data_IF_130514422492
#
_entry.id   IF_130514422492
#
_cell.length_a   1.000
_cell.length_b   1.000
_cell.length_c   1.000
_cell.angle_alpha   90.00
_cell.angle_beta   90.00
_cell.angle_gamma   90.00
#
_symmetry.space_group_name_H-M   'P 1'
#
loop_
_entity.id
_entity.type
_entity.pdbx_description
1 polymer ?
#
# COMPACT_ATOMS: atom_id res chain seq x y z
N UNK A 1 32.55 2.06 -5.72
CA UNK A 1 31.42 0.84 -5.82
C UNK A 1 32.02 -0.17 -5.33
N UNK A 2 31.02 -0.83 -3.84
CA UNK A 2 30.89 -1.73 -4.00
C UNK A 2 29.64 -2.76 -4.80
N UNK A 3 30.15 -3.89 -5.15
CA UNK A 3 29.01 -4.53 -6.24
C UNK A 3 28.88 -5.85 -5.35
N UNK A 4 27.41 -5.55 -5.10
CA UNK A 4 26.46 -6.69 -3.99
C UNK A 4 26.51 -7.34 -4.87
N UNK A 5 27.48 -8.74 -5.34
CA UNK A 5 26.80 -10.08 -6.18
C UNK A 5 25.80 -11.00 -5.46
N UNK A 6 24.12 -10.96 -5.41
CA UNK A 6 23.53 -12.19 -5.29
C UNK A 6 23.38 -13.34 -5.77
N UNK A 7 23.85 -14.33 -5.10
CA UNK A 7 23.46 -15.66 -5.65
C UNK A 7 22.36 -15.80 -6.63
N UNK A 8 22.39 -16.78 -7.94
CA UNK A 8 21.82 -16.78 -8.61
C UNK A 8 20.66 -17.47 -8.38
N UNK A 9 20.70 -18.09 -6.85
CA UNK A 9 19.40 -19.06 -6.76
C UNK A 9 18.70 -18.14 -5.84
N UNK A 10 19.07 -17.12 -5.11
CA UNK A 10 18.61 -16.54 -4.50
C UNK A 10 18.03 -15.28 -5.27
N UNK A 11 18.10 -14.96 -6.40
CA UNK A 11 17.72 -13.71 -7.52
C UNK A 11 16.61 -14.61 -8.00
N UNK A 12 16.31 -15.50 -8.52
CA UNK A 12 15.63 -16.28 -8.36
C UNK A 12 14.49 -17.07 -8.36
N UNK A 13 14.66 -17.21 -6.70
CA UNK A 13 13.50 -16.96 -5.72
C UNK A 13 12.56 -15.32 -5.23
N UNK A 14 13.77 -14.53 -5.15
CA UNK A 14 13.22 -13.22 -5.30
C UNK A 14 12.16 -12.79 -6.67
N UNK A 15 12.48 -13.25 -7.33
CA UNK A 15 11.66 -12.75 -9.04
C UNK A 15 10.88 -14.10 -8.92
N UNK A 16 10.35 -15.29 -8.49
CA UNK A 16 9.09 -15.74 -8.23
C UNK A 16 8.30 -15.37 -7.51
N UNK A 17 8.85 -14.86 -6.25
CA UNK A 17 8.05 -14.19 -5.55
C UNK A 17 7.26 -12.76 -5.76
N UNK A 18 8.31 -11.49 -6.70
CA UNK A 18 7.70 -10.82 -7.56
C UNK A 18 6.53 -11.22 -8.40
N UNK A 19 6.91 -12.78 -8.91
CA UNK A 19 5.76 -12.56 -10.05
C UNK A 19 4.45 -13.15 -9.48
N UNK A 20 4.10 -13.90 -8.65
CA UNK A 20 3.33 -14.19 -7.43
C UNK A 20 2.71 -13.33 -7.00
N UNK A 21 3.41 -12.04 -6.15
CA UNK A 21 2.88 -10.88 -5.86
C UNK A 21 2.20 -9.89 -6.90
N UNK A 22 2.68 -10.02 -7.84
CA UNK A 22 2.38 -9.12 -9.30
C UNK A 22 0.62 -9.97 -9.71
N UNK A 23 0.62 -11.37 -9.74
CA UNK A 23 -0.22 -12.47 -9.89
C UNK A 23 -1.66 -11.89 -9.34
N UNK A 24 -1.48 -11.86 -7.61
CA UNK A 24 -2.02 -11.25 -6.51
C UNK A 24 -2.77 -9.85 -6.95
N UNK A 25 -1.56 -8.81 -7.30
CA UNK A 25 -2.33 -7.94 -7.61
C UNK A 25 -3.70 -7.55 -8.45
N UNK A 26 -2.65 -8.25 -9.42
CA UNK A 26 -3.54 -8.21 -11.12
C UNK A 26 -4.78 -8.99 -10.65
N UNK A 27 -5.52 -9.39 -10.01
CA UNK A 27 -6.91 -9.89 -9.68
C UNK A 27 -7.45 -9.38 -8.57
N UNK A 28 -6.84 -8.79 -8.04
CA UNK A 28 -7.53 -7.37 -6.55
C UNK A 28 -7.80 -6.70 -7.67
N UNK A 29 -6.84 -6.00 -8.66
CA UNK A 29 -7.27 -4.47 -9.79
C UNK A 29 -8.43 -5.57 -10.37
N UNK A 30 -9.07 -6.51 -11.19
CA UNK A 30 -9.52 -6.86 -11.29
C UNK A 30 -10.68 -6.87 -10.66
N UNK A 31 -11.01 -7.80 -9.64
CA UNK A 31 -11.96 -7.58 -8.84
C UNK A 31 -12.11 -6.37 -8.71
N UNK A 32 -11.38 -5.45 -8.20
CA UNK A 32 -12.16 -3.82 -7.71
C UNK A 32 -12.97 -3.17 -8.71
N UNK A 33 -12.47 -3.39 -10.50
CA UNK A 33 -12.76 -2.95 -11.59
C UNK A 33 -14.04 -3.89 -11.54
N UNK A 34 -14.20 -5.20 -11.32
CA UNK A 34 -15.46 -5.96 -11.50
C UNK A 34 -16.35 -5.27 -10.67
N UNK A 35 -15.92 -4.96 -9.69
CA UNK A 35 -16.85 -4.16 -8.79
C UNK A 35 -17.41 -2.81 -8.40
N UNK A 36 -16.48 -2.14 -9.84
CA UNK A 36 -17.07 -0.91 -9.81
C UNK A 36 -17.54 -0.87 -11.19
N UNK A 37 -18.59 -0.50 -11.72
CA UNK A 37 -19.46 0.53 -10.99
C UNK A 37 -20.99 0.64 -10.45
N UNK A 38 -21.31 -0.66 -10.32
CA UNK A 38 -22.92 -0.81 -9.28
C UNK A 38 -23.15 -0.58 -8.30
N UNK A 39 -22.25 -0.73 -6.99
CA UNK A 39 -22.40 -0.72 -5.61
C UNK A 39 -21.41 -0.45 -4.28
N UNK A 40 -21.05 0.69 -4.87
CA UNK A 40 -19.93 1.11 -3.64
C UNK A 40 -20.84 1.90 -2.75
N UNK A 41 -20.83 1.35 -1.45
CA UNK A 41 -21.36 1.53 -0.74
C UNK A 41 -21.51 2.65 -0.23
N UNK A 42 -21.98 3.46 -0.21
CA UNK A 42 -21.79 5.35 0.73
C UNK A 42 -21.22 5.47 1.19
N UNK A 43 -21.14 4.22 2.38
CA UNK A 43 -20.07 4.61 3.90
C UNK A 43 -18.99 3.88 3.26
N UNK A 44 -18.40 3.34 2.33
CA UNK A 44 -17.13 3.14 1.89
C UNK A 44 -16.52 4.15 1.35
N UNK A 45 -17.50 4.97 0.39
CA UNK A 45 -16.85 5.94 0.10
C UNK A 45 -16.78 7.26 0.96
N UNK A 46 -17.73 7.70 1.71
CA UNK A 46 -17.38 8.45 3.23
C UNK A 46 -15.90 8.05 3.60
N UNK A 47 -15.66 6.77 4.12
CA UNK A 47 -14.37 5.93 4.80
C UNK A 47 -13.49 6.75 3.96
N UNK A 48 -13.62 6.46 2.63
CA UNK A 48 -12.07 6.35 1.93
C UNK A 48 -11.49 7.68 1.47
N UNK A 49 -12.76 8.95 1.84
CA UNK A 49 -12.96 10.42 1.66
C UNK A 49 -12.28 11.14 2.82
N UNK A 50 -12.62 10.43 4.26
CA UNK A 50 -12.31 10.76 5.24
C UNK A 50 -10.57 10.77 5.11
N UNK A 51 -10.13 9.04 4.74
CA UNK A 51 -8.31 8.41 4.60
C UNK A 51 -7.85 9.89 3.71
N UNK A 52 -8.68 9.59 2.86
CA UNK A 52 -7.73 10.97 1.52
C UNK A 52 -7.51 12.46 2.14
N UNK A 53 -8.42 13.03 3.17
CA UNK A 53 -8.09 14.00 4.29
C UNK A 53 -7.14 13.92 4.79
N UNK A 54 -7.26 12.44 5.43
CA UNK A 54 -6.27 12.87 7.10
C UNK A 54 -4.65 12.38 5.94
N UNK A 55 -4.77 11.82 4.81
CA UNK A 55 -2.98 11.92 3.95
C UNK A 55 -2.87 13.08 3.37
N UNK A 56 -3.51 13.94 2.74
CA UNK A 56 -3.62 15.16 2.67
C UNK A 56 -2.70 16.34 3.81
N UNK A 57 -3.59 16.05 4.87
CA UNK A 57 -3.38 16.78 6.25
C UNK A 57 -1.95 16.06 6.40
N UNK A 58 -1.16 14.98 6.42
CA UNK A 58 -0.29 14.52 6.86
C UNK A 58 1.22 14.57 5.95
N UNK A 59 0.19 15.46 4.79
CA UNK A 59 1.75 15.36 3.46
C UNK A 59 2.53 16.52 3.65
N UNK A 60 3.65 15.75 3.69
CA UNK A 60 4.91 16.59 4.44
C UNK A 60 5.41 16.68 5.56
N UNK A 61 4.53 15.47 6.94
CA UNK A 61 4.78 15.36 8.10
C UNK A 61 6.15 14.38 8.41
N UNK A 62 7.09 15.00 8.34
CA UNK A 62 7.96 13.89 9.01
C UNK A 62 8.14 13.14 10.36
N UNK A 63 7.52 12.30 10.10
CA UNK A 63 7.56 11.36 11.20
C UNK A 63 8.92 10.79 11.64
N UNK A 64 9.76 10.88 12.28
CA UNK A 64 11.18 10.27 13.12
C UNK A 64 10.72 8.75 13.18
N UNK A 65 9.74 8.47 14.28
CA UNK A 65 10.14 7.46 14.84
C UNK A 65 8.67 6.90 14.90
N UNK A 66 8.52 5.44 15.65
CA UNK A 66 7.32 5.19 15.85
C UNK A 66 6.27 5.29 17.11
N UNK A 67 7.25 6.36 17.99
CA UNK A 67 6.21 7.25 18.99
C UNK A 67 5.87 8.16 18.57
N UNK A 68 6.25 8.62 17.82
CA UNK A 68 5.97 9.68 17.38
C UNK A 68 4.62 9.69 16.31
N UNK A 69 4.18 8.56 15.43
CA UNK A 69 3.11 8.30 14.68
C UNK A 69 2.30 7.63 15.55
N UNK A 70 2.35 6.89 16.58
CA UNK A 70 1.40 6.59 17.41
C UNK A 70 0.40 7.62 17.82
N UNK A 71 1.57 8.15 18.69
CA UNK A 71 1.08 9.88 19.21
C UNK A 71 0.41 10.70 17.95
N UNK A 72 0.86 11.13 16.90
CA UNK A 72 -0.08 11.54 15.93
C UNK A 72 -1.51 10.99 15.54
N UNK A 73 -0.95 9.59 15.45
CA UNK A 73 -2.65 8.84 15.08
C UNK A 73 -4.17 9.14 15.89
N UNK A 74 -3.21 8.92 17.45
CA UNK A 74 -4.43 9.23 18.37
C UNK A 74 -4.83 10.61 18.92
N UNK A 75 -4.40 11.57 18.06
CA UNK A 75 -4.64 12.94 18.29
C UNK A 75 -5.65 13.18 17.05
N UNK A 76 -5.22 12.13 15.76
CA UNK A 76 -6.74 12.35 15.00
C UNK A 76 -7.93 11.80 15.23
#
# INVERSE_FOLDING_TARGET
MSTITLPRNTYSEILKRQERADVAIAKLQKAVEELGYGEVKPSVLKRLEKQSRLLDEGRGIKLKNMKEYRAYVRGL
#
